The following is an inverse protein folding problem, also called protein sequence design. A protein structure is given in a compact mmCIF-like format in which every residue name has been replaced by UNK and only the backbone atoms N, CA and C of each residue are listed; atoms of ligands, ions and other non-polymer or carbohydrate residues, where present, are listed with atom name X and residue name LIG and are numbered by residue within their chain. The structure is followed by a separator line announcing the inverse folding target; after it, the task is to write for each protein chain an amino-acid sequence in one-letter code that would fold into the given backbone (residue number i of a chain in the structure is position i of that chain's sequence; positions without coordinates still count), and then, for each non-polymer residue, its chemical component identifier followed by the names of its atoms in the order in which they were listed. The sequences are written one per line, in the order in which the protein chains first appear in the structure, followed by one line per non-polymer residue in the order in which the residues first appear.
data_IF_315617761118
#
_entry.id   IF_315617761118
#
_cell.length_a   1.000
_cell.length_b   1.000
_cell.length_c   1.000
_cell.angle_alpha   90.00
_cell.angle_beta   90.00
_cell.angle_gamma   90.00
#
_symmetry.space_group_name_H-M   'P 1'
#
loop_
_entity.id
_entity.type
_entity.pdbx_description
1 polymer ?
#
# COMPACT_ATOMS: atom_id res chain seq x y z
N UNK A 1 7.88 11.40 7.41
CA UNK A 1 6.19 12.01 6.71
C UNK A 1 5.62 10.58 6.06
N UNK A 2 4.74 10.57 5.67
CA UNK A 2 3.79 9.62 5.07
C UNK A 2 4.26 10.02 3.79
N UNK A 3 4.10 8.72 2.72
CA UNK A 3 3.58 9.16 0.95
C UNK A 3 5.71 9.21 0.50
N UNK A 4 6.39 9.43 1.55
CA UNK A 4 7.90 9.36 1.34
C UNK A 4 8.65 8.29 1.95
N UNK A 5 9.78 8.07 0.87
CA UNK A 5 11.10 7.54 1.91
C UNK A 5 12.59 7.96 1.92
N UNK A 6 13.38 7.25 2.96
CA UNK A 6 14.22 8.12 3.08
C UNK A 6 15.62 7.96 1.75
N UNK A 7 15.47 8.88 0.95
CA UNK A 7 16.36 8.76 -0.04
C UNK A 7 17.62 9.12 0.14
N UNK A 8 18.21 9.44 1.37
CA UNK A 8 19.57 9.79 2.55
C UNK A 8 18.88 9.70 3.78
N UNK A 9 19.48 8.71 4.85
CA UNK A 9 19.79 9.10 5.53
C UNK A 9 20.84 9.67 6.66
N UNK A 10 20.37 10.16 7.66
CA UNK A 10 21.03 11.13 8.38
C UNK A 10 23.00 10.79 8.97
N UNK A 11 23.83 11.45 8.17
CA UNK A 11 25.45 11.09 8.15
C UNK A 11 26.19 11.53 9.29
N UNK A 12 25.30 12.60 10.03
CA UNK A 12 25.81 13.25 11.64
C UNK A 12 24.49 13.72 12.70
N UNK A 13 25.02 13.71 13.63
CA UNK A 13 23.93 15.03 14.55
C UNK A 13 24.02 15.61 14.39
N UNK A 14 22.61 16.02 14.38
CA UNK A 14 22.04 17.37 13.80
C UNK A 14 21.67 17.56 12.32
N UNK A 15 22.50 16.65 11.73
CA UNK A 15 22.09 16.70 9.47
C UNK A 15 20.64 15.78 9.94
N UNK A 16 19.72 16.58 9.03
CA UNK A 16 18.36 16.12 8.24
C UNK A 16 19.03 15.38 7.16
N UNK A 17 18.13 13.81 7.32
CA UNK A 17 18.00 13.32 6.04
C UNK A 17 17.21 13.71 5.10
N UNK A 18 17.22 13.16 4.06
CA UNK A 18 16.49 13.25 2.80
C UNK A 18 15.61 12.64 2.38
N UNK A 19 14.18 13.17 2.32
CA UNK A 19 12.95 11.93 1.96
C UNK A 19 12.68 12.89 0.64
N UNK A 20 12.07 11.28 -0.18
CA UNK A 20 11.43 11.91 -1.57
C UNK A 20 10.36 10.73 -1.43
N UNK A 21 9.26 11.94 -2.49
CA UNK A 21 7.80 10.76 -2.77
C UNK A 21 7.60 10.07 -3.23
N UNK A 22 6.95 8.76 -2.87
CA UNK A 22 6.82 7.97 -3.23
C UNK A 22 5.85 8.33 -4.39
N UNK A 23 5.74 7.52 -5.58
CA UNK A 23 5.23 7.39 -7.11
C UNK A 23 3.89 7.03 -7.16
N UNK A 24 2.74 8.08 -7.61
CA UNK A 24 1.52 7.96 -7.38
C UNK A 24 0.73 6.64 -8.29
N UNK A 25 0.25 5.79 -7.26
CA UNK A 25 -0.88 4.82 -8.01
C UNK A 25 0.37 3.70 -8.35
N UNK A 26 1.84 3.63 -7.77
CA UNK A 26 3.04 2.64 -8.50
C UNK A 26 3.21 2.40 -6.72
N UNK A 27 3.61 2.82 -5.64
CA UNK A 27 4.24 2.63 -4.85
C UNK A 27 3.19 3.59 -3.25
N UNK A 28 3.75 3.27 -2.04
CA UNK A 28 3.07 3.96 -1.17
C UNK A 28 3.55 3.83 0.38
N UNK A 29 3.45 4.81 1.34
CA UNK A 29 3.78 4.66 2.75
C UNK A 29 2.93 5.21 3.44
N UNK A 30 1.75 4.80 3.99
CA UNK A 30 0.91 4.97 5.66
C UNK A 30 1.08 5.40 6.19
N UNK A 31 2.21 5.33 6.71
CA UNK A 31 3.04 6.09 8.18
C UNK A 31 4.44 6.29 8.27
N UNK A 32 4.86 7.36 9.53
CA UNK A 32 6.27 7.96 9.39
C UNK A 32 6.72 6.86 9.54
N UNK A 33 8.13 6.49 8.71
CA UNK A 33 9.25 5.64 7.90
C UNK A 33 10.26 6.51 7.81
N UNK A 34 11.44 5.37 7.64
CA UNK A 34 12.69 5.04 7.58
C UNK A 34 13.37 4.35 6.55
N UNK A 35 12.30 3.54 5.84
CA UNK A 35 12.72 2.71 4.49
C UNK A 35 13.17 3.77 3.16
N UNK A 36 13.96 2.93 2.84
CA UNK A 36 15.03 3.09 1.43
C UNK A 36 14.16 3.31 0.29
N UNK A 37 12.76 2.87 0.41
CA UNK A 37 11.87 2.52 -0.38
C UNK A 37 10.77 2.46 -0.26
N UNK A 38 9.27 2.70 -0.79
CA UNK A 38 8.25 3.11 -0.65
C UNK A 38 7.33 1.32 -0.68
N UNK A 39 6.23 1.31 -0.36
CA UNK A 39 5.62 0.02 -0.38
C UNK A 39 5.34 -0.21 -2.03
N UNK A 40 5.05 -1.16 -2.51
CA UNK A 40 4.56 -1.21 -3.86
C UNK A 40 3.25 -1.44 -3.26
N UNK A 41 2.12 -0.88 -4.41
CA UNK A 41 0.74 -0.70 -4.27
C UNK A 41 0.09 -2.62 -4.48
N UNK A 42 -0.66 -3.10 -3.97
CA UNK A 42 -1.28 -3.94 -3.72
C UNK A 42 -2.38 -3.85 -5.41
N UNK A 43 -2.42 -4.80 -6.04
CA UNK A 43 -3.33 -5.07 -7.43
C UNK A 43 -4.38 -6.12 -6.90
N UNK A 44 -5.65 -5.59 -7.11
CA UNK A 44 -6.73 -6.59 -6.78
C UNK A 44 -6.76 -7.62 -7.75
N UNK A 45 -6.84 -8.79 -7.72
CA UNK A 45 -6.53 -10.78 -7.93
C UNK A 45 -8.19 -10.35 -9.07
N UNK A 46 -8.31 -10.91 -9.69
CA UNK A 46 -9.29 -11.67 -11.18
C UNK A 46 -10.84 -11.56 -10.08
N UNK A 47 -10.95 -12.26 -9.07
CA UNK A 47 -11.45 -12.30 -8.62
C UNK A 47 -12.53 -11.12 -7.35
N UNK A 48 -11.73 -10.01 -7.65
CA UNK A 48 -11.66 -8.54 -6.69
C UNK A 48 -12.23 -7.60 -7.54
N UNK A 49 -12.37 -6.56 -6.98
CA UNK A 49 -12.59 -5.51 -7.32
C UNK A 49 -11.64 -4.30 -7.05
N UNK A 50 -11.03 -3.22 -7.25
CA UNK A 50 -10.43 -1.86 -6.72
C UNK A 50 -12.05 -0.99 -6.34
N UNK A 51 -11.72 -0.92 -4.94
CA UNK A 51 -12.91 -0.23 -4.28
C UNK A 51 -12.36 1.29 -4.38
N UNK A 52 -11.20 1.36 -4.20
CA UNK A 52 -9.86 2.37 -3.59
C UNK A 52 -8.95 2.12 -4.74
N UNK A 53 -8.30 3.20 -5.40
CA UNK A 53 -7.07 3.25 -6.05
C UNK A 53 -6.11 3.42 -5.32
N UNK A 54 -4.79 3.14 -5.06
CA UNK A 54 -3.59 3.42 -4.38
C UNK A 54 -3.51 4.92 -4.57
N UNK A 55 -2.70 5.30 -3.21
CA UNK A 55 -1.97 6.85 -3.59
C UNK A 55 -0.50 6.70 -3.04
N UNK A 56 -0.01 7.83 -2.46
CA UNK A 56 1.07 8.07 -2.05
C UNK A 56 0.72 7.67 -0.30
N UNK A 57 -0.16 8.06 0.16
CA UNK A 57 0.15 7.67 1.93
C UNK A 57 -0.80 6.33 1.98
N UNK A 58 -1.48 5.69 0.98
CA UNK A 58 -2.77 4.90 1.12
C UNK A 58 -2.77 3.56 0.32
N UNK A 59 -2.11 2.49 0.81
CA UNK A 59 -2.66 1.25 -0.62
C UNK A 59 -3.97 1.43 -1.72
N UNK A 60 -3.97 0.62 -2.11
CA UNK A 60 -5.45 0.20 -2.93
C UNK A 60 -6.09 -0.72 -2.39
N UNK A 61 -6.88 -0.47 -2.28
CA UNK A 61 -8.50 -1.25 -1.21
C UNK A 61 -9.15 -2.28 -2.30
N UNK A 62 -8.79 -3.54 -1.85
CA UNK A 62 -9.68 -4.64 -2.90
C UNK A 62 -10.87 -5.17 -2.30
N UNK A 63 -11.85 -5.79 -2.76
CA UNK A 63 -12.90 -6.58 -2.32
C UNK A 63 -13.56 -7.43 -3.21
N UNK A 64 -13.83 -8.71 -2.95
CA UNK A 64 -14.76 -9.76 -3.73
C UNK A 64 -15.56 -9.48 -4.08
N UNK A 65 -15.62 -10.06 -5.68
CA UNK A 65 -17.04 -9.90 -6.52
C UNK A 65 -18.15 -10.46 -5.95
N UNK A 66 -19.52 -10.21 -6.62
CA UNK A 66 -20.82 -10.35 -6.04
C UNK A 66 -20.37 -11.77 -6.13
N UNK A 67 -20.96 -12.63 -5.38
CA UNK A 67 -20.80 -14.40 -4.95
C UNK A 67 -19.79 -14.87 -4.60
N UNK A 68 -18.86 -14.02 -3.94
CA UNK A 68 -17.51 -14.35 -3.16
C UNK A 68 -17.92 -13.89 -1.98
N UNK A 69 -17.22 -13.94 -1.16
CA UNK A 69 -16.90 -13.56 0.19
C UNK A 69 -15.49 -13.62 0.98
N UNK A 70 -14.88 -12.93 1.45
CA UNK A 70 -13.76 -12.94 2.38
C UNK A 70 -13.79 -13.44 3.78
N UNK A 71 -13.02 -14.36 4.18
CA UNK A 71 -13.09 -14.91 5.81
C UNK A 71 -12.25 -14.07 6.36
N UNK A 72 -11.18 -13.18 5.59
CA UNK A 72 -10.44 -12.68 6.31
C UNK A 72 -10.25 -10.74 6.20
N UNK A 73 -9.81 -10.12 7.11
CA UNK A 73 -10.41 -8.78 6.82
C UNK A 73 -9.06 -7.93 6.06
N UNK A 74 -8.14 -8.54 5.93
CA UNK A 74 -7.04 -8.25 4.31
C UNK A 74 -8.07 -8.37 3.52
N UNK A 75 -9.24 -9.35 3.44
CA UNK A 75 -9.65 -10.01 1.54
C UNK A 75 -8.43 -10.79 1.11
N UNK A 76 -7.38 -11.49 1.21
CA UNK A 76 -6.45 -11.74 0.45
C UNK A 76 -6.96 -13.04 -0.17
N UNK A 77 -7.83 -13.67 0.05
CA UNK A 77 -8.69 -14.80 -0.70
C UNK A 77 -10.43 -14.72 -0.75
N UNK A 78 -10.56 -14.36 -2.04
CA UNK A 78 -12.24 -14.87 -2.16
C UNK A 78 -12.81 -16.40 -2.08
N UNK A 79 -13.52 -16.70 -1.29
CA UNK A 79 -14.04 -17.77 -1.08
C UNK A 79 -15.67 -18.09 -1.94
N UNK A 80 -16.10 -18.20 -2.54
CA UNK A 80 -17.28 -18.64 -3.73
C UNK A 80 -18.09 -19.58 -2.83
N UNK A 81 -18.98 -18.75 -2.91
CA UNK A 81 -20.13 -19.52 -1.72
C UNK A 81 -20.69 -21.11 -2.22
N UNK A 82 -20.62 -21.93 -1.21
CA UNK A 82 -20.85 -23.28 -2.15
C UNK A 82 -21.92 -23.15 -2.22
N UNK A 83 -22.92 -23.87 -3.27
CA UNK A 83 -24.08 -24.38 -3.31
C UNK A 83 -24.57 -25.15 -2.14
#
# INVERSE_FOLDING_TARGET
STGTFAAAHCSASHLRGKCDPCEEGKDFTAHENGLEGCLPCRQCKDDQITVRSCTLTQDTECKCKQGYFCADEACEICQRHSK
#
